data_IF_851642640690
#
_entry.id   IF_851642640690
#
_cell.length_a   1.000
_cell.length_b   1.000
_cell.length_c   1.000
_cell.angle_alpha   90.00
_cell.angle_beta   90.00
_cell.angle_gamma   90.00
#
_symmetry.space_group_name_H-M   'P 1'
#
loop_
_entity.id
_entity.type
_entity.pdbx_description
1 polymer ?
#
# COMPACT_ATOMS: atom_id res chain seq x y z
N UNK A 1 9.56 24.03 9.70
CA UNK A 1 9.73 23.29 8.22
C UNK A 1 9.20 21.64 8.06
N UNK A 2 8.39 21.33 7.53
CA UNK A 2 8.25 20.08 7.75
C UNK A 2 9.17 19.70 6.25
N UNK A 3 10.30 19.11 6.54
CA UNK A 3 10.93 18.87 5.13
C UNK A 3 9.79 17.84 4.55
N UNK A 4 9.82 18.85 3.26
CA UNK A 4 8.85 17.68 1.57
C UNK A 4 9.05 16.39 1.77
N UNK A 5 8.02 15.32 2.57
CA UNK A 5 8.79 14.15 2.91
C UNK A 5 8.34 13.37 1.39
N UNK A 6 9.32 12.72 0.72
CA UNK A 6 9.24 11.85 -0.44
C UNK A 6 9.74 10.51 -0.03
N UNK A 7 9.04 9.57 -0.46
CA UNK A 7 9.57 8.32 -0.33
C UNK A 7 10.16 8.13 -1.85
N UNK A 8 11.57 7.83 -1.84
CA UNK A 8 11.69 7.32 -2.88
C UNK A 8 11.70 6.07 -3.59
N UNK A 9 11.47 5.16 -2.52
CA UNK A 9 10.64 3.28 -2.72
C UNK A 9 9.37 3.39 -1.68
N UNK A 10 8.87 2.82 -2.25
CA UNK A 10 7.14 2.26 -1.71
C UNK A 10 7.21 1.17 -1.70
N UNK A 11 6.83 0.01 -0.63
CA UNK A 11 6.64 -1.51 -0.61
C UNK A 11 4.76 -1.47 -0.15
N UNK A 12 4.35 -2.57 -1.10
CA UNK A 12 2.86 -2.53 -1.12
C UNK A 12 2.90 -3.65 -0.71
N UNK A 13 2.44 -4.13 0.87
CA UNK A 13 2.05 -5.50 1.29
C UNK A 13 0.44 -5.86 1.04
N UNK A 14 0.35 -7.12 1.51
CA UNK A 14 -1.21 -7.43 1.79
C UNK A 14 -1.02 -7.70 3.32
N UNK A 15 -2.29 -6.59 3.84
CA UNK A 15 -2.14 -7.00 5.12
C UNK A 15 -3.60 -8.09 5.67
N UNK A 16 -3.82 -8.61 6.27
CA UNK A 16 -4.63 -9.19 7.58
C UNK A 16 -4.37 -8.87 8.79
N UNK A 17 -5.51 -8.56 9.13
CA UNK A 17 -5.98 -7.71 10.83
C UNK A 17 -7.20 -8.62 11.49
N UNK A 18 -6.65 -9.22 12.28
CA UNK A 18 -7.70 -10.26 13.41
C UNK A 18 -7.66 -8.90 15.23
N UNK A 19 -8.98 -8.14 14.82
CA UNK A 19 -8.60 -7.74 15.99
C UNK A 19 -10.04 -8.24 17.02
N UNK A 20 -9.34 -8.37 18.12
CA UNK A 20 -10.33 -9.08 19.34
C UNK A 20 -11.96 -8.92 19.40
N UNK A 21 -12.53 -10.08 19.07
CA UNK A 21 -13.90 -10.09 19.12
C UNK A 21 -15.07 -9.62 17.74
N UNK A 22 -14.02 -10.75 16.92
CA UNK A 22 -14.68 -11.38 15.77
C UNK A 22 -14.39 -10.52 14.28
N UNK A 23 -13.84 -9.31 14.34
CA UNK A 23 -13.44 -8.51 13.34
C UNK A 23 -12.50 -8.45 12.83
N UNK A 24 -12.97 -8.95 11.59
CA UNK A 24 -11.17 -9.88 10.02
C UNK A 24 -11.50 -8.45 9.41
N UNK A 25 -10.15 -8.03 8.95
CA UNK A 25 -10.12 -7.06 8.21
C UNK A 25 -8.46 -7.46 7.08
N UNK A 26 -9.32 -7.36 5.66
CA UNK A 26 -7.96 -7.39 4.68
C UNK A 26 -7.68 -6.27 4.48
N UNK A 27 -6.51 -5.43 3.86
CA UNK A 27 -6.17 -4.48 3.70
C UNK A 27 -4.76 -4.06 2.83
N UNK A 28 -4.08 -3.30 2.79
CA UNK A 28 -3.05 -2.95 1.57
C UNK A 28 -2.03 -1.88 2.58
N UNK A 29 -1.08 -2.09 2.98
CA UNK A 29 0.28 -1.46 3.19
C UNK A 29 1.06 -0.66 2.65
N UNK A 30 1.23 0.28 2.37
CA UNK A 30 2.13 1.19 1.90
C UNK A 30 3.07 1.67 2.97
N UNK A 31 4.14 1.28 2.85
CA UNK A 31 5.58 1.44 4.07
C UNK A 31 6.86 1.75 2.77
N UNK A 32 7.54 2.85 3.63
CA UNK A 32 8.94 3.35 2.89
C UNK A 32 10.11 2.76 3.44
N UNK A 33 10.49 1.85 3.47
CA UNK A 33 11.54 0.84 3.70
C UNK A 33 12.96 1.57 4.06
N UNK A 34 13.04 2.78 3.91
CA UNK A 34 14.43 3.82 3.99
C UNK A 34 14.07 4.81 5.22
N UNK A 35 12.83 5.53 4.85
CA UNK A 35 12.64 6.09 6.23
C UNK A 35 11.78 5.53 7.78
N UNK A 36 11.63 3.86 7.33
CA UNK A 36 10.48 3.02 8.08
C UNK A 36 10.08 3.42 8.70
N UNK A 37 8.62 3.81 8.01
CA UNK A 37 7.56 4.54 8.62
C UNK A 37 6.30 3.82 7.55
N UNK A 38 4.93 3.76 7.88
CA UNK A 38 3.91 3.82 7.14
C UNK A 38 3.55 4.83 6.30
N UNK A 39 3.71 5.03 5.09
CA UNK A 39 3.15 5.90 3.76
C UNK A 39 1.54 6.02 4.03
N UNK A 40 0.90 4.98 4.30
CA UNK A 40 -0.79 5.18 4.23
C UNK A 40 -1.08 3.57 4.19
N UNK A 41 -2.26 3.60 4.29
CA UNK A 41 -3.33 1.99 4.01
C UNK A 41 -4.61 2.21 4.00
N UNK A 42 -5.04 1.20 3.52
CA UNK A 42 -6.83 0.86 2.96
C UNK A 42 -6.71 -0.67 3.61
N UNK A 43 -7.76 -0.53 4.17
CA UNK A 43 -9.17 -1.15 5.19
C UNK A 43 -10.48 -2.19 3.68
N UNK A 44 -10.28 -3.07 3.50
CA UNK A 44 -11.35 -3.40 2.77
C UNK A 44 -11.63 -5.05 2.45
N UNK A 45 -11.87 -5.34 1.15
CA UNK A 45 -11.65 -6.63 1.05
C UNK A 45 -10.45 -7.19 0.39
N UNK A 46 -10.56 -8.63 -0.24
CA UNK A 46 -9.41 -9.27 -0.91
C UNK A 46 -9.43 -9.03 -2.34
N UNK A 47 -9.57 -7.82 -2.82
CA UNK A 47 -9.95 -7.65 -4.15
C UNK A 47 -8.92 -6.41 -4.89
N UNK A 48 -8.74 -6.59 -5.71
CA UNK A 48 -7.81 -5.25 -6.62
C UNK A 48 -8.92 -3.78 -6.54
N UNK A 49 -10.60 -3.98 -6.36
CA UNK A 49 -10.86 -2.52 -5.94
C UNK A 49 -10.23 -1.96 -4.62
N UNK A 50 -9.99 -2.54 -3.55
CA UNK A 50 -9.07 -2.15 -2.21
C UNK A 50 -7.85 -1.46 -2.63
N UNK A 51 -7.26 -2.70 -3.03
CA UNK A 51 -5.60 -1.99 -4.17
C UNK A 51 -6.09 -0.48 -5.00
N UNK A 52 -6.80 -0.79 -5.32
CA UNK A 52 -6.59 0.64 -6.60
C UNK A 52 -6.72 1.71 -5.31
N UNK A 53 -7.88 1.66 -4.46
CA UNK A 53 -7.85 2.55 -3.31
C UNK A 53 -6.71 3.15 -2.95
N UNK A 54 -5.80 2.25 -2.64
CA UNK A 54 -4.59 2.56 -2.08
C UNK A 54 -3.71 3.75 -3.22
N UNK A 55 -3.60 3.09 -3.99
CA UNK A 55 -2.96 3.74 -5.54
C UNK A 55 -3.29 5.01 -5.95
N UNK A 56 -4.80 5.14 -5.34
CA UNK A 56 -5.55 6.46 -5.66
C UNK A 56 -4.74 7.59 -4.47
N UNK A 57 -4.42 6.97 -3.23
CA UNK A 57 -3.82 7.73 -2.27
C UNK A 57 -2.41 7.95 -2.48
N UNK A 58 -1.56 6.90 -3.29
CA UNK A 58 -0.44 7.28 -3.56
C UNK A 58 -0.03 8.38 -4.61
N UNK A 59 -1.08 8.33 -5.29
CA UNK A 59 -0.73 9.52 -6.50
C UNK A 59 -0.41 10.86 -6.08
N UNK A 60 -0.66 11.10 -4.68
CA UNK A 60 0.46 12.43 -4.38
C UNK A 60 1.67 12.47 -4.36
N UNK A 61 2.61 11.47 -4.74
CA UNK A 61 3.66 10.91 -4.89
C UNK A 61 4.02 10.90 -6.38
N UNK A 62 3.54 11.02 -7.16
CA UNK A 62 3.49 10.70 -8.65
C UNK A 62 4.42 11.39 -9.35
N UNK A 63 5.21 10.61 -9.90
CA UNK A 63 6.74 11.48 -10.74
C UNK A 63 7.76 11.76 -9.83
N UNK A 64 7.69 11.26 -8.49
CA UNK A 64 8.33 11.33 -7.28
C UNK A 64 8.92 10.25 -6.85
N UNK A 65 7.89 9.53 -6.95
CA UNK A 65 8.97 8.05 -6.38
C UNK A 65 9.54 7.37 -7.74
N UNK A 66 10.64 6.61 -7.43
CA UNK A 66 11.21 6.03 -8.43
C UNK A 66 10.78 4.35 -8.54
N UNK A 67 10.54 3.89 -7.54
CA UNK A 67 9.88 2.08 -7.41
C UNK A 67 8.53 1.83 -6.43
N UNK A 68 8.15 1.59 -7.18
CA UNK A 68 7.15 1.12 -5.93
C UNK A 68 6.71 -0.51 -6.47
N UNK A 69 6.90 -1.40 -4.64
CA UNK A 69 7.04 -2.87 -5.10
C UNK A 69 5.54 -3.59 -4.49
N UNK A 70 5.24 -4.46 -4.87
CA UNK A 70 3.75 -4.96 -4.49
C UNK A 70 3.79 -6.30 -4.54
N UNK A 71 4.10 -7.15 -3.32
CA UNK A 71 3.65 -8.29 -2.95
C UNK A 71 2.83 -9.10 -2.43
N UNK A 72 2.69 -10.27 -3.10
CA UNK A 72 1.34 -11.39 -3.04
C UNK A 72 0.04 -11.05 -3.96
N UNK A 73 0.35 -10.00 -4.96
CA UNK A 73 -0.83 -9.10 -5.97
C UNK A 73 -1.19 -10.23 -7.16
N UNK A 74 -2.26 -11.48 -6.88
CA UNK A 74 -2.02 -12.24 -7.74
C UNK A 74 -2.74 -11.82 -9.15
N UNK A 75 -3.38 -10.79 -8.88
CA UNK A 75 -4.07 -9.89 -10.03
C UNK A 75 -2.97 -9.61 -11.46
N UNK A 76 -1.60 -9.46 -11.06
CA UNK A 76 -0.70 -9.56 -12.11
C UNK A 76 -0.19 -9.83 -13.13
N UNK A 77 -0.03 -11.13 -12.46
CA UNK A 77 0.08 -12.22 -13.50
C UNK A 77 -1.70 -12.49 -14.41
N UNK A 78 -2.27 -11.79 -14.47
CA UNK A 78 -3.54 -11.76 -15.48
C UNK A 78 -3.71 -10.84 -16.43
N UNK A 79 -2.68 -10.27 -16.99
CA UNK A 79 -1.86 -8.90 -17.71
C UNK A 79 -1.28 -9.51 -19.03
N UNK A 80 -0.71 -10.93 -18.00
CA UNK A 80 0.68 -11.13 -19.58
C UNK A 80 0.22 -12.78 -19.17
#
# INVERSE_FOLDING_TARGET
MLSDYLPEVIEIDEIYVKLQGEKKFYGWLAYDPRNKFIVDFVVGKRDDDTLEELFEKLKRFRGRVKLVLIDGYQGYGKIH
#
